data_IF_882962806391
#
_entry.id   IF_882962806391
#
_cell.length_a   1.000
_cell.length_b   1.000
_cell.length_c   1.000
_cell.angle_alpha   90.00
_cell.angle_beta   90.00
_cell.angle_gamma   90.00
#
_symmetry.space_group_name_H-M   'P 1'
#
loop_
_entity.id
_entity.type
_entity.pdbx_description
1 polymer ?
#
# COMPACT_ATOMS: atom_id res chain seq x y z
N UNK A 1 17.82 17.81 10.34
CA UNK A 1 17.36 16.52 9.03
C UNK A 1 17.18 15.37 9.07
N UNK A 2 16.41 14.87 9.95
CA UNK A 2 16.46 13.64 11.11
C UNK A 2 15.17 12.52 11.00
N UNK A 3 14.47 12.86 9.89
CA UNK A 3 13.36 12.35 9.06
C UNK A 3 13.23 11.49 7.79
N UNK A 4 14.54 11.60 6.68
CA UNK A 4 14.73 10.48 5.70
C UNK A 4 14.56 9.39 6.00
N UNK A 5 15.27 8.69 6.79
CA UNK A 5 15.36 7.34 6.83
C UNK A 5 15.06 6.53 8.47
N UNK A 6 14.22 5.61 8.39
CA UNK A 6 13.89 4.84 8.75
C UNK A 6 14.24 3.73 10.07
N UNK A 7 15.78 3.75 9.59
CA UNK A 7 16.48 3.39 10.74
C UNK A 7 17.54 4.37 11.41
N UNK A 8 17.25 5.13 11.82
CA UNK A 8 18.60 6.06 12.40
C UNK A 8 19.20 6.42 11.86
N UNK A 9 19.88 5.56 10.91
CA UNK A 9 21.10 5.81 10.10
C UNK A 9 20.97 5.69 8.66
N UNK A 10 21.77 6.70 8.13
CA UNK A 10 22.32 7.14 6.91
C UNK A 10 22.73 6.05 5.82
N UNK A 11 21.68 5.58 4.98
CA UNK A 11 22.63 4.38 4.17
C UNK A 11 23.74 4.92 3.02
N UNK A 12 24.68 3.77 3.08
CA UNK A 12 25.95 3.96 2.91
C UNK A 12 25.87 4.11 0.98
N UNK A 13 24.50 3.47 0.26
CA UNK A 13 24.88 3.07 -0.76
C UNK A 13 23.12 3.20 -1.50
N UNK A 14 23.36 4.11 -2.40
CA UNK A 14 21.66 4.07 -3.04
C UNK A 14 22.15 3.37 -4.44
N UNK A 15 21.56 2.58 -4.97
CA UNK A 15 20.94 1.89 -5.94
C UNK A 15 19.80 2.22 -6.43
N UNK A 16 19.75 3.39 -8.10
CA UNK A 16 19.16 3.81 -8.74
C UNK A 16 19.36 3.55 -10.46
N UNK A 17 18.04 3.63 -11.01
CA UNK A 17 18.85 3.88 -12.63
C UNK A 17 18.74 5.19 -12.68
N UNK A 18 18.89 5.64 -14.10
CA UNK A 18 19.45 6.59 -14.59
C UNK A 18 18.19 7.57 -15.31
N UNK A 19 16.88 7.16 -14.86
CA UNK A 19 15.81 8.51 -15.23
C UNK A 19 16.50 9.63 -14.90
N UNK A 20 15.63 10.29 -15.76
CA UNK A 20 15.54 11.72 -15.46
C UNK A 20 14.89 12.38 -14.55
N UNK A 21 13.96 11.71 -13.91
CA UNK A 21 13.10 12.34 -12.83
C UNK A 21 14.68 12.47 -11.25
N UNK A 22 15.72 11.46 -11.30
CA UNK A 22 16.80 12.08 -10.24
C UNK A 22 17.59 13.02 -10.89
N UNK A 23 16.74 14.55 -11.03
CA UNK A 23 17.39 15.97 -11.17
C UNK A 23 18.74 16.43 -10.40
N UNK A 24 19.43 17.43 -10.47
CA UNK A 24 20.56 17.89 -9.74
C UNK A 24 20.60 18.02 -8.46
N UNK A 25 19.04 18.45 -7.71
CA UNK A 25 18.63 19.14 -6.07
C UNK A 25 18.82 17.75 -5.67
N UNK A 26 18.24 16.81 -6.38
CA UNK A 26 18.12 15.33 -5.94
C UNK A 26 19.92 14.85 -5.08
N UNK A 27 20.50 14.75 -6.57
CA UNK A 27 21.57 14.35 -6.59
C UNK A 27 22.61 15.51 -5.44
N UNK A 28 22.14 16.65 -5.22
CA UNK A 28 22.98 17.32 -4.06
C UNK A 28 22.37 17.03 -2.71
N UNK A 29 21.17 16.69 -2.38
CA UNK A 29 21.05 16.14 -1.19
C UNK A 29 21.89 14.76 -1.13
N UNK A 30 21.74 14.11 -2.01
CA UNK A 30 22.18 12.66 -1.38
C UNK A 30 23.89 12.04 -1.18
N UNK A 31 24.65 13.73 -1.82
CA UNK A 31 25.88 13.84 -1.54
C UNK A 31 26.10 14.62 0.04
N UNK A 32 25.00 15.65 0.42
CA UNK A 32 25.08 16.01 1.43
C UNK A 32 25.12 15.12 2.38
N UNK A 33 23.89 14.37 2.28
CA UNK A 33 23.69 12.95 3.08
C UNK A 33 24.96 12.01 3.55
N UNK A 34 26.19 11.98 2.60
CA UNK A 34 27.05 11.08 1.90
C UNK A 34 26.51 9.96 1.68
N UNK A 35 26.27 9.76 1.02
CA UNK A 35 25.28 8.67 0.47
C UNK A 35 26.27 8.38 -1.33
N UNK A 36 26.65 7.06 -1.19
CA UNK A 36 27.24 6.90 -2.78
C UNK A 36 26.07 6.01 -3.98
N UNK A 37 25.99 6.90 -4.81
CA UNK A 37 24.81 6.70 -5.98
C UNK A 37 25.45 5.58 -6.77
N UNK A 38 25.06 4.16 -6.65
CA UNK A 38 25.28 3.20 -7.47
C UNK A 38 24.23 3.63 -9.07
N UNK A 39 24.77 3.68 -9.75
CA UNK A 39 23.84 3.50 -11.15
C UNK A 39 23.62 2.01 -11.81
N UNK A 40 22.47 1.54 -12.08
CA UNK A 40 22.07 0.84 -13.23
C UNK A 40 22.83 0.94 -14.07
N UNK A 41 23.33 0.16 -14.97
CA UNK A 41 23.29 0.05 -17.09
C UNK A 41 22.41 0.05 -17.45
N UNK A 42 21.99 1.25 -18.45
CA UNK A 42 20.87 1.87 -19.45
C UNK A 42 20.37 -0.21 -19.83
N UNK A 43 18.95 0.08 -19.48
CA UNK A 43 18.49 -0.66 -19.65
C UNK A 43 18.46 -2.12 -19.22
N UNK A 44 18.76 -2.30 -18.36
CA UNK A 44 19.04 -3.42 -17.41
C UNK A 44 18.63 -3.77 -16.23
N UNK A 45 16.83 -4.43 -16.27
CA UNK A 45 16.46 -4.17 -15.11
C UNK A 45 16.50 -5.25 -14.24
N UNK A 46 17.30 -6.09 -14.65
CA UNK A 46 18.13 -7.27 -14.04
C UNK A 46 18.58 -6.94 -12.61
N UNK A 47 19.17 -5.33 -13.24
CA UNK A 47 20.39 -4.77 -12.26
C UNK A 47 19.99 -4.70 -10.65
N UNK A 48 18.60 -4.31 -11.20
CA UNK A 48 17.89 -3.63 -9.74
C UNK A 48 16.28 -4.11 -9.94
N UNK A 49 17.15 -5.76 -9.58
CA UNK A 49 15.54 -7.13 -9.06
C UNK A 49 15.24 -6.71 -8.42
N UNK A 50 15.27 -6.26 -7.00
CA UNK A 50 14.35 -5.98 -5.73
C UNK A 50 13.24 -4.65 -6.47
N UNK A 51 13.51 -3.61 -6.65
CA UNK A 51 12.54 -3.04 -6.77
C UNK A 51 11.39 -2.93 -8.14
N UNK A 52 12.32 -3.65 -9.24
CA UNK A 52 11.47 -4.34 -10.88
C UNK A 52 10.23 -5.33 -9.95
N UNK A 53 10.90 -6.10 -8.96
CA UNK A 53 9.77 -7.23 -8.40
C UNK A 53 9.07 -6.24 -7.43
N UNK A 54 9.81 -5.57 -6.78
CA UNK A 54 8.35 -5.00 -6.01
C UNK A 54 7.45 -3.94 -6.62
N UNK A 55 8.07 -3.32 -7.65
CA UNK A 55 6.80 -2.54 -8.66
C UNK A 55 5.92 -4.20 -9.36
N UNK A 56 6.51 -4.81 -9.57
CA UNK A 56 6.03 -5.78 -10.73
C UNK A 56 4.73 -6.45 -9.70
N UNK A 57 4.82 -6.88 -8.56
CA UNK A 57 3.83 -7.54 -7.55
C UNK A 57 3.04 -6.28 -7.09
N UNK A 58 3.10 -5.09 -6.87
CA UNK A 58 1.71 -4.03 -6.74
C UNK A 58 1.50 -3.91 -7.93
N UNK A 59 1.91 -3.67 -9.52
CA UNK A 59 0.77 -4.21 -10.17
C UNK A 59 -0.40 -4.88 -10.37
N UNK A 60 0.13 -6.23 -10.54
CA UNK A 60 -0.56 -7.76 -10.49
C UNK A 60 -1.26 -7.43 -9.29
N UNK A 61 -0.85 -7.53 -8.09
CA UNK A 61 -1.94 -7.69 -6.86
C UNK A 61 -2.81 -6.27 -6.57
N UNK A 62 -2.46 -5.43 -7.53
CA UNK A 62 -3.30 -4.37 -7.03
C UNK A 62 -3.53 -2.98 -7.95
N UNK A 63 -2.63 -2.65 -8.77
CA UNK A 63 -2.67 -1.45 -9.77
C UNK A 63 -3.46 -1.91 -10.73
N UNK A 64 -3.12 -2.93 -11.65
CA UNK A 64 -3.94 -3.50 -12.80
C UNK A 64 -4.98 -4.44 -12.27
N UNK A 65 -5.58 -4.12 -10.96
CA UNK A 65 -7.46 -4.23 -10.44
C UNK A 65 -8.25 -3.46 -10.04
N UNK A 66 -7.47 -1.85 -10.09
CA UNK A 66 -8.56 -0.76 -9.58
C UNK A 66 -8.20 0.06 -10.58
N UNK A 67 -9.39 0.68 -11.24
CA UNK A 67 -8.88 2.24 -11.62
C UNK A 67 -9.38 3.14 -11.05
N UNK A 68 -7.99 3.59 -11.28
CA UNK A 68 -7.22 5.19 -10.10
C UNK A 68 -8.22 6.31 -11.00
N UNK A 69 -9.15 7.12 -10.19
CA UNK A 69 -9.66 8.19 -10.37
C UNK A 69 -9.17 9.43 -10.17
N UNK A 70 -8.42 9.47 -9.68
CA UNK A 70 -7.70 10.51 -9.40
C UNK A 70 -6.12 10.72 -8.76
N UNK A 71 -5.41 11.52 -7.89
CA UNK A 71 -4.13 11.41 -7.35
C UNK A 71 -4.33 11.08 -6.15
N UNK A 72 -5.32 11.73 -4.92
CA UNK A 72 -5.71 11.24 -3.64
C UNK A 72 -6.19 9.82 -3.92
N UNK A 73 -6.71 9.21 -4.72
CA UNK A 73 -6.89 8.12 -4.72
C UNK A 73 -5.91 7.12 -4.80
N UNK A 74 -5.24 7.35 -5.53
CA UNK A 74 -3.53 6.77 -5.63
C UNK A 74 -2.59 6.90 -4.48
N UNK A 75 -2.76 8.03 -4.10
CA UNK A 75 -2.12 7.88 -3.01
C UNK A 75 -2.67 7.16 -1.36
N UNK A 76 -3.50 6.68 -1.31
CA UNK A 76 -4.75 5.79 -0.64
C UNK A 76 -4.21 4.78 -0.98
N UNK A 77 -4.61 4.22 -2.33
CA UNK A 77 -4.04 2.86 -3.06
C UNK A 77 -3.03 2.46 -2.42
N UNK A 78 -1.70 3.13 -2.81
CA UNK A 78 -0.54 2.98 -2.93
C UNK A 78 0.02 2.97 -1.12
N UNK A 79 -1.11 3.62 -0.33
CA UNK A 79 -0.31 3.52 1.19
C UNK A 79 -0.89 2.95 1.65
N UNK A 80 -1.71 2.15 1.18
CA UNK A 80 -2.96 0.87 2.08
C UNK A 80 -2.52 -0.28 1.56
N UNK A 81 -1.29 -0.46 0.37
CA UNK A 81 -0.36 -2.13 -0.52
C UNK A 81 0.75 -1.54 0.64
N UNK A 82 1.69 -0.47 0.79
CA UNK A 82 2.45 -0.19 1.85
C UNK A 82 2.26 -1.00 2.83
N UNK A 83 0.85 -0.95 3.80
CA UNK A 83 0.53 -1.67 4.74
C UNK A 83 0.35 -2.64 4.94
N UNK A 84 0.18 -2.89 3.62
CA UNK A 84 -0.14 -4.66 3.11
C UNK A 84 0.78 -5.51 3.26
N UNK A 85 2.07 -4.84 2.33
CA UNK A 85 3.24 -5.35 1.96
C UNK A 85 4.19 -5.30 3.44
N UNK A 86 4.24 -4.56 4.05
CA UNK A 86 5.16 -4.49 5.50
C UNK A 86 4.39 -5.61 6.61
N UNK A 87 2.69 -5.28 6.84
CA UNK A 87 2.26 -6.21 7.71
C UNK A 87 1.74 -7.62 7.75
N UNK A 88 1.49 -7.72 6.39
CA UNK A 88 0.50 -8.99 6.25
C UNK A 88 0.86 -9.85 4.97
N UNK A 89 1.39 -9.36 3.89
CA UNK A 89 2.33 -9.92 2.54
C UNK A 89 3.18 -11.10 3.12
N UNK A 90 3.23 -12.22 2.67
CA UNK A 90 4.70 -13.48 2.80
C UNK A 90 5.60 -13.31 2.20
N UNK A 91 6.43 -13.30 2.66
CA UNK A 91 7.82 -13.22 2.10
C UNK A 91 8.76 -14.55 2.47
N UNK A 92 8.85 -15.27 1.42
CA UNK A 92 9.81 -16.47 1.41
C UNK A 92 11.07 -15.91 2.59
N UNK A 93 11.71 -15.16 1.74
CA UNK A 93 12.93 -14.79 2.45
C UNK A 93 13.11 -14.57 4.14
N UNK A 94 11.49 -14.36 4.81
CA UNK A 94 11.47 -14.18 6.20
C UNK A 94 10.97 -15.43 6.78
N UNK A 95 11.02 -16.66 6.17
CA UNK A 95 10.02 -17.63 6.54
C UNK A 95 8.49 -17.69 6.13
N UNK A 96 7.89 -16.95 5.04
CA UNK A 96 6.77 -17.07 4.88
C UNK A 96 5.95 -16.25 6.16
N UNK A 97 6.96 -15.11 6.91
CA UNK A 97 6.53 -14.15 7.36
C UNK A 97 6.36 -12.86 6.77
N UNK A 98 5.54 -12.01 7.61
CA UNK A 98 5.63 -9.89 7.10
C UNK A 98 7.05 -9.68 7.62
N UNK A 99 8.06 -8.63 7.15
CA UNK A 99 8.48 -7.53 7.60
C UNK A 99 8.55 -6.77 8.75
N UNK A 100 7.50 -7.06 9.32
CA UNK A 100 6.92 -6.46 10.26
C UNK A 100 6.37 -7.05 11.15
N UNK A 101 7.06 -8.33 12.08
CA UNK A 101 6.81 -9.22 12.50
C UNK A 101 5.42 -9.55 13.10
N UNK A 102 4.79 -10.17 13.27
CA UNK A 102 3.72 -10.67 14.13
C UNK A 102 3.53 -11.63 15.04
N UNK A 103 3.01 -11.66 15.92
CA UNK A 103 2.77 -13.04 16.88
C UNK A 103 2.19 -14.32 16.48
N UNK A 104 2.01 -15.27 16.20
CA UNK A 104 1.56 -16.46 15.96
C UNK A 104 0.55 -16.87 16.14
N UNK A 105 -0.80 -16.87 15.72
CA UNK A 105 -1.96 -16.84 16.15
C UNK A 105 -2.00 -18.47 16.32
N UNK A 106 -2.61 -19.07 17.54
CA UNK A 106 -2.96 -20.29 17.66
C UNK A 106 -3.80 -21.02 17.53
N UNK A 107 -4.59 -21.77 16.83
CA UNK A 107 -5.98 -22.36 16.97
C UNK A 107 -7.25 -22.10 18.09
N UNK A 108 -6.57 -21.94 19.03
CA UNK A 108 -7.22 -21.39 20.62
C UNK A 108 -7.27 -20.11 20.29
N UNK A 109 -6.95 -19.06 19.77
CA UNK A 109 -6.72 -17.70 19.96
C UNK A 109 -7.96 -17.05 19.63
N UNK A 110 -9.21 -18.36 19.20
CA UNK A 110 -10.57 -17.25 19.08
C UNK A 110 -10.96 -17.49 17.83
N UNK A 111 -12.18 -16.59 17.45
CA UNK A 111 -12.96 -17.27 15.68
C UNK A 111 -11.85 -16.20 14.72
N UNK A 112 -11.70 -17.03 13.90
CA UNK A 112 -11.28 -16.67 12.59
C UNK A 112 -12.13 -15.40 11.85
N UNK A 113 -11.65 -14.23 11.64
CA UNK A 113 -12.16 -13.29 10.98
C UNK A 113 -11.14 -12.72 9.76
N UNK A 114 -11.94 -12.48 8.76
CA UNK A 114 -11.77 -11.73 7.47
C UNK A 114 -11.62 -10.45 7.56
N UNK A 115 -10.44 -10.20 7.03
CA UNK A 115 -9.85 -8.64 6.97
C UNK A 115 -9.67 -8.50 5.98
N UNK A 116 -10.69 -7.71 4.54
CA UNK A 116 -10.07 -7.36 3.36
C UNK A 116 -8.96 -6.49 3.55
N UNK A 117 -7.67 -6.53 2.44
CA UNK A 117 -6.86 -5.57 2.12
C UNK A 117 -6.55 -4.96 1.42
N UNK A 118 -6.43 -3.69 1.06
CA UNK A 118 -6.08 -2.99 -0.24
C UNK A 118 -7.87 -2.88 -1.20
N UNK A 119 -8.74 -2.55 -0.98
CA UNK A 119 -9.82 -2.00 -1.18
C UNK A 119 -10.64 -3.44 -1.05
N UNK A 120 -10.39 -4.89 -1.01
CA UNK A 120 -10.83 -6.42 -1.11
C UNK A 120 -9.90 -7.02 -1.96
N UNK A 121 -8.70 -6.48 -2.34
CA UNK A 121 -8.54 -7.62 -3.03
C UNK A 121 -7.62 -8.67 -2.29
N UNK A 122 -6.37 -8.63 -1.83
CA UNK A 122 -5.78 -9.37 -0.58
C UNK A 122 -6.73 -9.64 0.33
N UNK A 123 -7.03 -10.95 1.08
CA UNK A 123 -7.83 -11.31 2.37
C UNK A 123 -6.54 -11.82 3.42
N UNK A 124 -6.78 -10.84 4.57
CA UNK A 124 -6.14 -11.49 5.49
C UNK A 124 -7.52 -12.69 6.78
N UNK A 125 -6.70 -13.44 7.02
CA UNK A 125 -7.10 -14.08 8.03
C UNK A 125 -6.41 -14.02 9.83
N UNK A 126 -7.32 -13.43 10.21
CA UNK A 126 -6.87 -13.30 11.92
C UNK A 126 -7.56 -14.05 12.79
N UNK A 127 -7.01 -14.57 14.15
CA UNK A 127 -7.73 -15.07 15.13
C UNK A 127 -8.50 -13.85 15.94
N UNK A 128 -9.69 -13.78 16.46
CA UNK A 128 -9.74 -12.77 17.92
C UNK A 128 -10.55 -13.06 18.51
N UNK A 129 -10.30 -13.13 19.38
CA UNK A 129 -11.21 -13.43 20.70
C UNK A 129 -12.46 -12.48 20.64
N UNK A 130 -13.54 -13.51 20.96
CA UNK A 130 -14.90 -13.26 20.52
C UNK A 130 -15.19 -11.33 21.94
N UNK A 131 -15.27 -10.61 20.87
CA UNK A 131 -15.97 -9.37 21.93
C UNK A 131 -16.70 -9.40 21.52
N UNK A 132 -17.10 -9.19 23.35
CA UNK A 132 -19.01 -9.63 23.83
C UNK A 132 -19.36 -8.58 22.50
N UNK A 133 -20.60 -9.32 22.41
CA UNK A 133 -21.71 -8.53 21.30
C UNK A 133 -22.12 -7.01 21.53
N UNK A 134 -22.34 -6.63 22.55
CA UNK A 134 -22.12 -5.55 23.14
C UNK A 134 -21.55 -3.92 22.02
N UNK A 135 -20.28 -3.99 21.84
CA UNK A 135 -19.78 -3.45 21.06
C UNK A 135 -19.76 -3.34 19.44
N UNK A 136 -20.19 -4.32 19.05
CA UNK A 136 -20.05 -4.60 17.40
C UNK A 136 -21.42 -3.59 17.12
N UNK A 137 -22.73 -3.51 17.75
CA UNK A 137 -23.24 -2.72 17.25
C UNK A 137 -23.60 -1.50 16.93
N UNK A 138 -22.01 -0.75 17.36
CA UNK A 138 -21.88 0.66 17.25
C UNK A 138 -21.39 0.73 15.93
N UNK A 139 -19.92 -0.42 15.92
CA UNK A 139 -19.08 -0.38 14.23
C UNK A 139 -20.04 -0.67 13.26
N UNK A 140 -20.93 -1.32 13.42
CA UNK A 140 -22.09 -1.41 11.94
C UNK A 140 -22.84 -0.38 11.95
N UNK A 141 -23.32 0.55 13.21
CA UNK A 141 -23.65 1.81 12.51
C UNK A 141 -22.35 2.74 11.53
N UNK A 142 -21.31 2.45 11.93
CA UNK A 142 -20.47 3.46 11.31
C UNK A 142 -20.14 2.80 9.74
N UNK A 143 -19.67 2.17 9.50
CA UNK A 143 -20.11 1.58 8.23
C UNK A 143 -21.20 1.64 7.28
N UNK A 144 -21.96 2.14 8.00
CA UNK A 144 -23.56 2.38 7.15
C UNK A 144 -23.39 3.82 7.23
N UNK A 145 -23.11 4.75 8.21
CA UNK A 145 -22.33 6.38 8.10
C UNK A 145 -21.92 6.95 6.66
N UNK A 146 -20.49 6.18 6.17
CA UNK A 146 -19.75 5.93 5.09
C UNK A 146 -20.44 5.56 4.04
N UNK A 147 -20.91 4.67 3.92
CA UNK A 147 -21.42 4.30 2.84
C UNK A 147 -22.67 5.62 1.89
N UNK A 148 -22.89 5.94 2.97
CA UNK A 148 -24.25 7.52 2.56
C UNK A 148 -23.45 8.42 1.93
N UNK A 149 -22.46 8.50 2.15
CA UNK A 149 -21.77 9.50 0.78
C UNK A 149 -21.34 9.34 -0.83
N UNK A 150 -22.00 8.40 -1.25
CA UNK A 150 -22.17 8.39 -2.78
C UNK A 150 -23.32 9.43 -2.82
N UNK A 151 -23.02 10.34 -3.17
CA UNK A 151 -24.30 11.46 -3.79
C UNK A 151 -24.69 10.13 -5.12
N UNK A 152 -25.98 11.18 -5.08
CA UNK A 152 -26.49 10.88 -5.95
C UNK A 152 -26.37 11.60 -7.09
N UNK A 153 -25.85 11.55 -8.52
CA UNK A 153 -25.62 12.19 -9.82
C UNK A 153 -27.13 12.74 -9.87
N UNK A 154 -27.78 13.62 -9.35
CA UNK A 154 -28.72 14.67 -10.23
C UNK A 154 -28.37 14.33 -11.75
N UNK A 155 -29.06 13.76 -12.40
CA UNK A 155 -28.82 14.24 -13.98
C UNK A 155 -30.43 14.00 -14.08
N UNK A 156 -31.18 14.80 -14.01
CA UNK A 156 -32.69 15.04 -14.76
C UNK A 156 -32.79 15.21 -15.94
N UNK A 157 -33.48 13.94 -16.48
CA UNK A 157 -33.80 13.59 -18.04
C UNK A 157 -34.58 15.25 -18.56
N UNK A 158 -34.05 16.21 -18.89
CA UNK A 158 -35.31 16.85 -20.02
C UNK A 158 -35.47 16.25 -21.31
N UNK A 159 -36.66 15.86 -20.71
CA UNK A 159 -37.63 15.64 -22.42
C UNK A 159 -38.89 16.67 -22.04
N UNK A 160 -38.92 18.02 -22.92
CA UNK A 160 -39.63 18.56 -23.44
C UNK A 160 -40.08 18.81 -25.10
N UNK A 161 -40.68 18.12 -25.53
CA UNK A 161 -41.36 18.49 -26.59
C UNK A 161 -41.87 19.87 -26.88
N UNK A 162 -41.51 20.62 -27.75
CA UNK A 162 -41.78 21.80 -28.60
C UNK A 162 -42.78 21.58 -29.84
N UNK A 163 -43.84 21.63 -29.87
CA UNK A 163 -44.80 22.11 -31.12
C UNK A 163 -44.32 23.40 -31.82
#
# INVERSE_FOLDING_TARGET
MLGAFPWDKTPQFLIRDRDGCYEDRFRQTVREMNIREVLTATDSPWQNGYVERLIGSLRRECLDQVIVLNEASSYRILRAYSCYHERTRAHLALGKDAPEPRTAQLPESGTVVELPQVGGLPHRYEQREAVSCAILTEWRALKHAVQRQRSPCLCSRSTTGRN
#
